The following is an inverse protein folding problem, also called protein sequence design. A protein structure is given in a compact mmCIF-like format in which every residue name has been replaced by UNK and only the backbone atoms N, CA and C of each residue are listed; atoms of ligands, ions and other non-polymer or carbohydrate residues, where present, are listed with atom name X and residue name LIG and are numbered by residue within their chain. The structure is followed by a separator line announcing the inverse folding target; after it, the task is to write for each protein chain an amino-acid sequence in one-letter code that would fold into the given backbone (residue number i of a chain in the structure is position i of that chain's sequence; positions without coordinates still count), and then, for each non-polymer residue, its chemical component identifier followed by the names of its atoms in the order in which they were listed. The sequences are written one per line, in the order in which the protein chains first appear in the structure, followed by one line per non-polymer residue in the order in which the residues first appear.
data_IF_355423798397
#
_entry.id   IF_355423798397
#
_cell.length_a   1.000
_cell.length_b   1.000
_cell.length_c   1.000
_cell.angle_alpha   90.00
_cell.angle_beta   90.00
_cell.angle_gamma   90.00
#
_symmetry.space_group_name_H-M   'P 1'
#
loop_
_entity.id
_entity.type
_entity.pdbx_description
1 polymer ?
#
# COMPACT_ATOMS: atom_id res chain seq x y z
N UNK A 1 -1.64 -21.02 -21.45
CA UNK A 1 -1.80 -19.68 -20.92
C UNK A 1 -0.81 -19.49 -19.86
N UNK A 2 0.21 -19.64 -20.20
CA UNK A 2 1.09 -19.63 -19.39
C UNK A 2 2.59 -19.05 -19.02
N UNK A 3 2.23 -17.96 -20.22
CA UNK A 3 4.03 -17.11 -20.58
C UNK A 3 3.61 -15.63 -20.35
N UNK A 4 2.52 -15.30 -20.63
CA UNK A 4 1.97 -13.47 -19.96
C UNK A 4 2.34 -13.38 -18.45
N UNK A 5 2.34 -14.55 -17.33
CA UNK A 5 2.51 -13.90 -15.91
C UNK A 5 3.92 -14.41 -15.94
N UNK A 6 5.20 -15.07 -16.61
CA UNK A 6 6.50 -15.06 -16.65
C UNK A 6 7.35 -13.39 -16.73
N UNK A 7 6.69 -12.77 -17.94
CA UNK A 7 6.73 -11.69 -18.16
C UNK A 7 6.74 -10.11 -17.49
N UNK A 8 5.50 -10.69 -17.22
CA UNK A 8 4.81 -9.77 -16.03
C UNK A 8 5.61 -9.45 -14.80
N UNK A 9 6.39 -10.47 -14.09
CA UNK A 9 6.70 -10.42 -13.00
C UNK A 9 8.46 -9.41 -13.33
N UNK A 10 8.87 -9.34 -14.18
CA UNK A 10 10.07 -8.68 -14.24
C UNK A 10 9.69 -7.47 -14.61
N UNK A 11 8.82 -6.70 -15.14
CA UNK A 11 7.94 -5.54 -15.84
C UNK A 11 7.55 -5.45 -13.87
N UNK A 12 6.84 -5.74 -13.23
CA UNK A 12 6.40 -5.66 -11.97
C UNK A 12 7.76 -4.46 -11.24
N UNK A 13 8.91 -5.90 -11.32
CA UNK A 13 9.68 -6.25 -10.53
C UNK A 13 10.59 -4.67 -10.61
N UNK A 14 10.76 -4.14 -12.45
CA UNK A 14 11.17 -3.09 -12.83
C UNK A 14 11.02 -1.78 -11.82
N UNK A 15 9.33 -1.57 -12.35
CA UNK A 15 8.72 -0.84 -12.04
C UNK A 15 8.78 -0.64 -10.58
N UNK A 16 8.49 -1.42 -9.17
CA UNK A 16 8.84 -1.46 -8.37
C UNK A 16 10.07 -1.08 -7.77
N UNK A 17 11.04 -1.66 -8.70
CA UNK A 17 12.16 -1.40 -7.99
C UNK A 17 13.33 -0.32 -8.12
N UNK A 18 12.27 0.64 -9.29
CA UNK A 18 13.01 1.91 -9.10
C UNK A 18 12.97 2.81 -7.84
N UNK A 19 14.06 3.44 -8.12
CA UNK A 19 14.35 3.95 -6.75
C UNK A 19 12.99 5.44 -6.66
N UNK A 20 12.89 6.01 -7.94
CA UNK A 20 11.33 6.65 -7.53
C UNK A 20 10.39 5.94 -6.82
N UNK A 21 9.90 5.05 -7.02
CA UNK A 21 9.04 3.99 -6.62
C UNK A 21 9.00 3.66 -4.94
N UNK A 22 10.80 3.72 -4.74
CA UNK A 22 11.03 3.39 -3.21
C UNK A 22 10.41 4.74 -2.58
N UNK A 23 11.09 5.80 -3.37
CA UNK A 23 10.93 7.16 -2.24
C UNK A 23 9.73 7.53 -1.95
N UNK A 24 8.77 7.23 -3.38
CA UNK A 24 7.64 7.21 -3.15
C UNK A 24 6.66 6.83 -2.09
N UNK A 25 7.02 5.04 -1.92
CA UNK A 25 6.36 4.49 -0.78
C UNK A 25 7.37 4.87 0.41
N UNK A 26 8.42 5.41 0.65
CA UNK A 26 8.95 5.76 1.84
C UNK A 26 8.06 7.10 2.51
N UNK A 27 8.09 8.33 1.21
CA UNK A 27 7.37 9.18 1.49
C UNK A 27 5.97 8.92 1.95
N UNK A 28 5.28 7.64 1.44
CA UNK A 28 3.73 7.75 2.63
C UNK A 28 3.73 6.76 3.42
N UNK A 29 5.25 5.97 3.93
CA UNK A 29 4.53 5.10 4.71
C UNK A 29 5.68 5.88 6.35
N UNK A 30 6.74 6.80 6.24
CA UNK A 30 7.12 7.98 6.75
C UNK A 30 5.74 8.62 7.84
N UNK A 31 6.40 8.35 9.08
CA UNK A 31 5.48 8.77 10.19
C UNK A 31 5.73 10.19 10.15
N UNK A 32 4.89 10.82 10.54
CA UNK A 32 4.67 12.43 10.61
C UNK A 32 4.42 12.99 11.54
N UNK A 33 4.51 14.08 11.95
CA UNK A 33 3.57 14.89 13.47
C UNK A 33 2.44 14.31 13.69
N UNK A 34 1.62 14.08 12.63
CA UNK A 34 0.42 13.63 12.44
C UNK A 34 -0.27 12.00 13.01
N UNK A 35 1.21 11.57 13.31
CA UNK A 35 1.18 9.67 13.60
C UNK A 35 1.51 8.83 12.29
N UNK A 36 1.15 7.96 12.16
CA UNK A 36 1.24 7.26 11.11
C UNK A 36 0.99 7.58 9.51
N UNK A 37 1.74 8.09 8.56
CA UNK A 37 1.21 8.57 7.38
C UNK A 37 0.21 7.61 6.47
N UNK A 38 0.39 6.86 6.91
CA UNK A 38 -0.48 5.68 5.76
C UNK A 38 -1.62 5.40 6.42
N UNK A 39 -1.70 5.14 7.44
CA UNK A 39 -2.78 4.72 8.66
C UNK A 39 -3.83 6.07 8.52
N UNK A 40 -3.27 7.47 8.25
CA UNK A 40 -4.07 8.35 8.51
C UNK A 40 -4.77 8.47 6.42
N UNK A 41 -3.71 8.38 5.96
CA UNK A 41 -4.11 8.26 4.22
C UNK A 41 -5.13 7.12 4.19
N UNK A 42 -5.33 5.95 5.15
CA UNK A 42 -6.47 5.34 4.78
C UNK A 42 -7.56 5.90 5.17
N UNK A 43 -7.29 6.78 6.60
CA UNK A 43 -8.80 7.29 7.17
C UNK A 43 -9.23 8.22 6.51
N UNK A 44 -8.25 8.90 5.58
CA UNK A 44 -9.13 10.06 4.77
C UNK A 44 -9.51 9.44 3.42
N UNK A 45 -9.12 8.09 2.99
CA UNK A 45 -9.94 7.46 2.01
C UNK A 45 -11.09 6.66 2.27
N UNK A 46 -11.69 6.53 3.68
CA UNK A 46 -12.45 6.01 4.49
C UNK A 46 -13.63 7.13 4.70
N UNK A 47 -12.91 8.06 4.38
CA UNK A 47 -13.73 9.18 4.56
C UNK A 47 -13.51 9.93 6.17
N UNK A 48 -12.60 9.39 7.21
CA UNK A 48 -12.59 9.98 8.14
C UNK A 48 -11.48 10.68 8.18
N UNK A 49 -11.70 12.48 8.26
CA UNK A 49 -10.87 13.87 7.95
C UNK A 49 -10.17 14.41 9.22
N UNK A 50 -10.11 13.61 10.59
CA UNK A 50 -10.08 14.25 11.88
C UNK A 50 -8.72 14.67 12.21
N UNK A 51 -7.85 15.93 12.12
CA UNK A 51 -6.56 16.45 12.35
C UNK A 51 -5.37 16.27 11.30
N UNK A 52 -5.94 15.71 10.12
CA UNK A 52 -4.73 15.75 9.17
C UNK A 52 -3.86 16.51 8.88
N UNK A 53 -2.53 16.45 9.00
CA UNK A 53 -1.85 17.88 7.92
C UNK A 53 -2.26 17.97 6.77
N UNK A 54 -1.60 18.56 6.14
CA UNK A 54 -1.52 18.88 5.15
C UNK A 54 -0.98 17.71 3.51
N UNK A 55 0.14 17.13 4.49
CA UNK A 55 1.05 16.07 4.12
C UNK A 55 0.64 14.40 3.70
N UNK A 56 -0.25 14.41 5.28
CA UNK A 56 -0.98 13.48 5.11
C UNK A 56 -2.44 13.62 4.20
N UNK A 57 -3.19 14.75 4.44
CA UNK A 57 -3.91 14.34 3.00
C UNK A 57 -3.85 13.94 1.81
N UNK A 58 -2.59 14.99 1.00
CA UNK A 58 -1.82 14.68 -0.17
C UNK A 58 -1.61 13.24 -0.32
N UNK A 59 -1.29 12.66 0.99
CA UNK A 59 -1.08 11.74 0.79
C UNK A 59 -2.21 10.15 0.93
N UNK A 60 -3.12 10.83 1.22
CA UNK A 60 -4.60 9.83 1.52
C UNK A 60 -5.29 10.45 -0.42
N UNK A 61 -4.75 11.38 -1.35
CA UNK A 61 -5.16 11.35 -2.23
C UNK A 61 -4.80 10.79 -2.96
N UNK A 62 -3.55 10.61 -3.08
CA UNK A 62 -3.05 9.71 -4.03
C UNK A 62 -2.57 8.36 -3.62
N UNK A 63 -3.02 7.97 -2.51
CA UNK A 63 -3.29 6.53 -2.18
C UNK A 63 -4.69 6.05 -2.71
N UNK A 64 -5.70 7.09 -2.61
CA UNK A 64 -7.02 6.44 -2.73
C UNK A 64 -6.91 6.69 -4.41
N UNK A 65 -6.74 7.54 -4.82
CA UNK A 65 -6.42 7.58 -6.40
C UNK A 65 -6.20 6.00 -7.27
N UNK A 66 -4.94 5.86 -6.41
CA UNK A 66 -3.66 4.30 -6.45
C UNK A 66 -4.65 3.61 -6.17
N UNK A 67 -5.64 3.40 -5.09
CA UNK A 67 -6.98 2.39 -4.76
C UNK A 67 -7.86 1.88 -5.30
N UNK A 68 -8.12 3.34 -6.07
CA UNK A 68 -9.32 3.02 -7.17
C UNK A 68 -9.01 2.62 -8.28
N UNK A 69 -7.91 3.02 -8.89
CA UNK A 69 -7.21 2.16 -9.88
C UNK A 69 -7.25 0.66 -10.11
N UNK A 70 -6.60 0.57 -8.42
CA UNK A 70 -6.26 -0.75 -8.64
C UNK A 70 -7.32 -1.77 -8.47
N UNK A 71 -8.57 -1.67 -7.92
CA UNK A 71 -9.97 -2.09 -8.07
C UNK A 71 -10.22 -2.44 -8.94
N UNK A 72 -10.21 -1.37 -10.13
CA UNK A 72 -10.96 -1.13 -11.29
C UNK A 72 -9.63 -2.57 -12.00
N UNK A 73 -8.71 -2.38 -11.76
CA UNK A 73 -7.85 -3.55 -12.68
C UNK A 73 -7.91 -4.87 -11.97
N UNK A 74 -8.13 -5.22 -11.16
CA UNK A 74 -8.50 -6.33 -9.86
C UNK A 74 -9.73 -6.65 -10.52
N UNK A 75 -11.17 -6.11 -10.15
CA UNK A 75 -12.54 -6.17 -10.29
C UNK A 75 -13.44 -6.48 -9.01
N UNK A 76 -12.62 -5.68 -7.78
CA UNK A 76 -12.91 -5.75 -6.66
C UNK A 76 -13.89 -4.53 -6.38
N UNK A 77 -14.95 -4.76 -5.92
CA UNK A 77 -16.05 -3.47 -5.69
C UNK A 77 -14.90 -2.77 -4.37
N UNK A 78 -15.20 -1.31 -5.03
CA UNK A 78 -14.70 -0.39 -3.89
C UNK A 78 -15.45 -0.19 -2.23
N UNK A 79 -16.43 -0.89 -2.18
CA UNK A 79 -17.21 -1.18 -0.70
C UNK A 79 -16.06 -2.41 0.24
N UNK A 80 -15.82 -3.41 -0.64
CA UNK A 80 -15.06 -4.45 -0.43
C UNK A 80 -13.77 -3.75 0.32
N UNK A 81 -12.91 -3.34 -0.69
CA UNK A 81 -11.56 -2.65 -0.16
C UNK A 81 -12.19 -1.69 0.65
N UNK A 82 -12.89 -0.91 0.87
CA UNK A 82 -13.22 -0.05 2.14
C UNK A 82 -13.21 -0.66 3.42
N UNK A 83 -13.83 -1.54 3.34
CA UNK A 83 -15.03 -2.31 4.44
C UNK A 83 -13.18 -3.25 4.70
N UNK A 84 -12.55 -4.01 4.03
CA UNK A 84 -11.29 -4.61 4.53
C UNK A 84 -9.98 -3.77 4.89
N UNK A 85 -10.30 -2.51 4.41
CA UNK A 85 -9.35 -1.20 4.62
C UNK A 85 -9.32 -0.90 6.46
N UNK A 86 -10.86 -0.88 6.91
CA UNK A 86 -11.75 -0.70 8.36
C UNK A 86 -11.47 -1.11 8.96
N UNK A 87 -10.71 -3.02 8.63
CA UNK A 87 -10.14 -3.97 9.65
C UNK A 87 -8.77 -3.24 9.78
N UNK A 88 -8.81 -3.18 11.28
CA UNK A 88 -7.28 -2.70 11.88
C UNK A 88 -6.05 -3.57 11.53
N UNK A 89 -6.54 -5.01 11.55
CA UNK A 89 -5.58 -6.49 11.00
C UNK A 89 -5.17 -5.94 9.59
N UNK A 90 -6.17 -6.43 8.78
CA UNK A 90 -5.66 -5.93 7.37
C UNK A 90 -4.58 -4.75 7.04
N UNK A 91 -5.02 -3.28 7.49
CA UNK A 91 -4.73 -2.36 7.68
C UNK A 91 -3.00 -2.29 8.03
N UNK A 92 -3.02 -3.15 9.20
CA UNK A 92 -1.22 -3.58 10.13
C UNK A 92 -0.56 -4.60 8.64
N UNK A 93 -1.28 -5.52 8.31
CA UNK A 93 -0.53 -6.34 7.09
C UNK A 93 -0.34 -5.63 5.81
N UNK A 94 -0.93 -4.48 5.28
CA UNK A 94 -0.31 -3.66 4.47
C UNK A 94 0.18 -2.88 4.66
N UNK A 95 0.83 -1.92 5.61
CA UNK A 95 1.51 -1.02 6.44
C UNK A 95 2.91 -2.10 6.10
N UNK A 96 2.59 -3.34 6.96
CA UNK A 96 4.16 -4.24 7.15
C UNK A 96 4.58 -4.56 5.56
N UNK A 97 4.17 -4.61 4.94
CA UNK A 97 4.19 -5.59 3.18
C UNK A 97 4.90 -3.85 2.84
N UNK A 98 4.17 -2.68 2.55
CA UNK A 98 4.37 -1.81 2.03
C UNK A 98 5.60 -0.93 2.43
N UNK A 99 6.01 -1.31 3.76
CA UNK A 99 7.22 -0.81 4.95
C UNK A 99 8.37 -1.63 4.11
N UNK A 100 7.82 -3.33 4.25
CA UNK A 100 9.25 -4.44 3.49
C UNK A 100 9.85 -3.74 2.17
N UNK A 101 8.51 -3.66 1.20
CA UNK A 101 9.06 -2.93 -0.22
C UNK A 101 9.60 -1.31 0.25
N UNK A 102 9.57 -0.65 0.75
CA UNK A 102 10.56 0.07 1.16
C UNK A 102 11.22 0.51 1.26
N UNK A 103 11.93 -0.38 2.64
CA UNK A 103 12.77 -0.90 2.79
C UNK A 103 13.92 -1.39 2.04
N UNK A 104 13.21 -2.87 2.15
CA UNK A 104 14.05 -4.01 1.34
C UNK A 104 13.58 -4.24 -0.36
N UNK A 105 12.71 -3.62 -0.65
CA UNK A 105 12.27 -3.88 -2.16
C UNK A 105 11.99 -4.94 -2.39
N UNK A 106 11.44 -4.98 -3.94
CA UNK A 106 11.03 -6.72 -4.25
C UNK A 106 11.69 -7.15 -3.97
N UNK A 107 12.23 -8.39 -2.77
CA UNK A 107 12.94 -9.56 -2.92
C UNK A 107 12.36 -10.44 -3.37
N UNK A 108 12.62 -11.78 -3.52
CA UNK A 108 12.18 -13.02 -3.35
C UNK A 108 13.05 -14.30 -2.80
N UNK A 109 12.69 -14.92 -1.80
CA UNK A 109 11.17 -14.45 -1.36
C UNK A 109 11.00 -13.12 -0.93
N UNK A 110 9.64 -12.57 -0.54
CA UNK A 110 9.37 -11.15 0.21
C UNK A 110 9.74 -11.14 1.38
N UNK A 111 10.40 -10.26 1.53
CA UNK A 111 11.30 -9.75 3.20
C UNK A 111 10.24 -8.55 3.20
N UNK A 112 9.37 -9.33 4.81
CA UNK A 112 8.26 -8.27 5.35
C UNK A 112 8.73 -7.68 6.81
N UNK A 113 8.63 -6.62 6.74
CA UNK A 113 9.00 -5.78 8.20
C UNK A 113 8.79 -6.28 9.13
N UNK A 114 7.25 -7.31 9.57
CA UNK A 114 6.71 -8.28 10.49
C UNK A 114 6.41 -9.75 10.15
N UNK A 115 6.59 -10.65 10.96
CA UNK A 115 6.41 -11.69 10.19
C UNK A 115 4.40 -12.21 10.40
N UNK A 116 4.03 -12.78 9.77
CA UNK A 116 2.77 -13.20 8.77
C UNK A 116 2.65 -14.93 9.49
N UNK A 117 1.52 -14.51 10.35
CA UNK A 117 0.56 -15.94 10.43
C UNK A 117 -0.70 -15.97 9.64
N UNK A 118 -0.07 -17.47 8.68
CA UNK A 118 -1.05 -17.78 7.76
C UNK A 118 -1.82 -19.19 8.63
N UNK A 119 -2.61 -18.87 8.62
CA UNK A 119 -3.78 -20.22 9.18
C UNK A 119 -5.04 -20.55 8.15
N UNK A 120 -4.54 -21.88 8.01
CA UNK A 120 -5.42 -22.40 6.45
C UNK A 120 -6.63 -22.91 7.14
#
# INVERSE_FOLDING_TARGET
MTDDRIHALPAVRRWLGNPVARALLRFVIQDDECGNRLENAIQYYLGSTDGLCWRCRLAGHMVGHTLRRSSNLFGVSEDDIKRGLGETVFLRGLQNVLAGIAHYGITMPQTVNAPFMVVW
#
